data_IF_517924894187
#
_entry.id   IF_517924894187
#
_cell.length_a   1.000
_cell.length_b   1.000
_cell.length_c   1.000
_cell.angle_alpha   90.00
_cell.angle_beta   90.00
_cell.angle_gamma   90.00
#
_symmetry.space_group_name_H-M   'P 1'
#
loop_
_entity.id
_entity.type
_entity.pdbx_description
1 polymer ?
#
# COMPACT_ATOMS: atom_id res chain seq x y z
N UNK A 1 -10.33 3.59 16.13
CA UNK A 1 -10.15 3.44 14.22
C UNK A 1 -9.97 2.06 14.14
N UNK A 2 -10.50 1.53 12.70
CA UNK A 2 -10.41 0.38 12.27
C UNK A 2 -9.39 0.31 11.12
N UNK A 3 -8.83 -0.95 10.63
CA UNK A 3 -8.23 -0.71 9.28
C UNK A 3 -9.26 0.06 8.31
N UNK A 4 -10.29 -0.22 8.14
CA UNK A 4 -11.39 0.05 7.40
C UNK A 4 -11.18 1.52 7.50
N UNK A 5 -11.03 2.19 8.37
CA UNK A 5 -11.32 4.05 8.23
C UNK A 5 -10.20 4.63 7.60
N UNK A 6 -8.80 3.79 7.27
CA UNK A 6 -7.68 3.99 6.72
C UNK A 6 -7.01 3.69 5.65
N UNK A 7 -7.56 1.97 5.27
CA UNK A 7 -7.16 1.71 3.72
C UNK A 7 -7.08 1.76 2.86
N UNK A 8 -5.94 2.02 1.99
CA UNK A 8 -6.22 2.28 0.58
C UNK A 8 -7.41 1.28 -0.07
N UNK A 9 -8.01 1.64 -0.49
CA UNK A 9 -8.35 0.39 -1.22
C UNK A 9 -8.56 0.21 -2.76
N UNK A 10 -8.12 0.88 -3.28
CA UNK A 10 -7.50 0.62 -4.76
C UNK A 10 -6.32 0.30 -4.58
N UNK A 11 -6.28 -1.60 -4.42
CA UNK A 11 -4.98 -2.10 -4.29
C UNK A 11 -4.35 -2.41 -5.50
N UNK A 12 -2.78 -2.11 -5.98
CA UNK A 12 -2.03 -2.35 -7.22
C UNK A 12 -1.60 -3.62 -6.81
N UNK A 13 -2.04 -4.59 -7.68
CA UNK A 13 -1.26 -5.70 -7.34
C UNK A 13 -0.84 -6.86 -8.42
N UNK A 14 0.06 -7.67 -8.72
CA UNK A 14 0.73 -8.52 -9.65
C UNK A 14 0.13 -10.14 -9.72
N UNK A 15 0.54 -10.33 -10.68
CA UNK A 15 0.09 -11.59 -10.85
C UNK A 15 1.00 -13.31 -10.43
N UNK A 16 0.70 -13.92 -10.03
CA UNK A 16 1.67 -15.09 -9.72
C UNK A 16 2.63 -15.29 -11.13
N UNK A 17 2.84 -15.62 -11.95
CA UNK A 17 3.16 -15.48 -13.71
C UNK A 17 3.86 -14.20 -13.87
N UNK A 18 3.68 -12.87 -13.20
CA UNK A 18 4.45 -12.19 -13.49
C UNK A 18 5.83 -12.31 -13.36
N UNK A 19 6.70 -11.40 -14.18
CA UNK A 19 7.90 -11.41 -14.25
C UNK A 19 8.22 -10.35 -13.24
N UNK A 20 9.94 -10.18 -12.70
CA UNK A 20 10.24 -9.50 -12.09
C UNK A 20 10.13 -8.31 -12.30
N UNK A 21 11.06 -7.91 -13.78
CA UNK A 21 10.83 -6.85 -14.39
C UNK A 21 9.36 -5.69 -13.98
N UNK A 22 8.38 -6.59 -14.44
CA UNK A 22 6.99 -6.19 -14.13
C UNK A 22 6.80 -5.54 -12.74
N UNK A 23 6.97 -6.04 -11.81
CA UNK A 23 7.09 -5.84 -10.58
C UNK A 23 7.35 -4.82 -10.45
N UNK A 24 9.02 -4.28 -10.88
CA UNK A 24 10.00 -3.18 -10.59
C UNK A 24 9.03 -2.26 -11.20
N UNK A 25 8.85 -2.78 -12.96
CA UNK A 25 7.89 -1.23 -13.00
C UNK A 25 6.89 -1.12 -12.16
N UNK A 26 5.82 -1.73 -11.90
CA UNK A 26 4.83 -1.50 -11.11
C UNK A 26 5.16 -0.71 -10.01
N UNK A 27 5.99 -1.46 -9.45
CA UNK A 27 6.82 -0.43 -7.91
C UNK A 27 6.80 0.84 -8.01
N UNK A 28 8.09 0.90 -9.67
CA UNK A 28 7.90 2.59 -10.00
C UNK A 28 7.28 3.39 -9.72
N UNK A 29 6.26 3.17 -11.23
CA UNK A 29 5.10 3.60 -11.75
C UNK A 29 4.17 4.21 -10.86
N UNK A 30 4.24 3.83 -9.73
CA UNK A 30 2.74 3.76 -8.67
C UNK A 30 3.62 4.27 -7.82
N UNK A 31 4.89 4.69 -7.51
CA UNK A 31 5.79 5.06 -6.05
C UNK A 31 5.25 4.48 -4.75
N UNK A 32 5.69 2.95 -4.92
CA UNK A 32 5.04 2.51 -3.59
C UNK A 32 6.28 1.03 -3.95
N UNK A 33 6.54 0.58 -2.30
CA UNK A 33 7.50 -0.20 -2.15
C UNK A 33 7.35 -1.47 -1.68
N UNK A 34 5.86 -2.00 -2.23
CA UNK A 34 5.51 -3.67 -2.41
C UNK A 34 4.08 -3.67 -3.00
N UNK A 35 4.19 -5.00 -3.58
CA UNK A 35 2.77 -5.24 -4.04
C UNK A 35 2.38 -6.56 -3.64
N UNK A 36 1.17 -6.88 -3.34
CA UNK A 36 0.10 -8.00 -3.32
C UNK A 36 0.40 -8.96 -5.00
N UNK A 37 0.59 -10.00 -4.33
CA UNK A 37 0.66 -11.16 -5.84
C UNK A 37 -0.56 -11.90 -5.28
N UNK A 38 -1.77 -11.80 -6.29
CA UNK A 38 -3.10 -11.83 -6.33
C UNK A 38 -3.49 -12.90 -7.49
N UNK A 39 -3.56 -14.40 -7.33
CA UNK A 39 -4.06 -15.29 -8.60
C UNK A 39 -5.27 -14.95 -8.87
N UNK A 40 -5.59 -15.86 -9.89
CA UNK A 40 -7.23 -15.91 -10.98
C UNK A 40 -8.08 -15.88 -10.05
N UNK A 41 -7.98 -16.56 -8.67
CA UNK A 41 -9.54 -16.46 -7.98
C UNK A 41 -9.54 -15.52 -6.81
N UNK A 42 -9.02 -14.28 -7.06
CA UNK A 42 -8.84 -12.88 -6.62
C UNK A 42 -7.99 -13.13 -4.66
N UNK A 43 -7.30 -14.84 -4.29
CA UNK A 43 -6.98 -15.08 -3.40
C UNK A 43 -5.62 -14.11 -3.18
N UNK A 44 -5.08 -13.68 -1.77
CA UNK A 44 -3.71 -13.12 -1.76
C UNK A 44 -2.66 -14.61 -1.86
N UNK A 45 -1.68 -14.89 -2.69
CA UNK A 45 -0.32 -15.91 -2.40
C UNK A 45 0.48 -15.76 -2.20
N UNK A 46 0.74 -14.17 -2.28
CA UNK A 46 2.28 -13.93 -1.75
C UNK A 46 2.01 -11.84 -1.74
N UNK A 47 3.69 -11.66 -1.35
CA UNK A 47 3.81 -9.91 -1.43
C UNK A 47 5.15 -9.77 -2.16
N UNK A 48 5.45 -9.44 -3.09
CA UNK A 48 6.41 -8.59 -3.13
C UNK A 48 7.19 -7.26 -2.55
N UNK A 49 8.52 -7.16 -2.22
CA UNK A 49 8.38 -5.74 -2.13
C UNK A 49 9.71 -5.51 -2.86
N UNK A 50 10.32 -4.01 -2.87
CA UNK A 50 11.66 -3.68 -3.15
C UNK A 50 12.93 -4.46 -2.68
N UNK A 51 13.20 -4.89 -1.03
CA UNK A 51 13.75 -5.45 -0.32
C UNK A 51 13.93 -7.05 -0.98
N UNK A 52 13.09 -7.35 -1.34
CA UNK A 52 13.14 -9.10 -2.27
C UNK A 52 13.58 -8.44 -3.68
N UNK A 53 13.68 -7.54 -4.10
CA UNK A 53 13.81 -6.89 -5.70
C UNK A 53 15.81 -6.62 -5.67
N UNK A 54 15.73 -6.11 -4.36
CA UNK A 54 17.14 -5.37 -4.13
C UNK A 54 18.55 -6.07 -4.39
N UNK A 55 18.01 -7.45 -3.79
CA UNK A 55 19.05 -8.58 -3.90
C UNK A 55 19.25 -9.44 -5.03
N UNK A 56 19.54 -8.65 -6.07
CA UNK A 56 20.25 -9.87 -7.74
C UNK A 56 21.48 -9.68 -8.20
N UNK A 57 21.37 -10.79 -8.51
CA UNK A 57 22.52 -11.39 -9.41
C UNK A 57 22.79 -10.11 -10.73
N UNK A 58 21.94 -9.77 -11.29
CA UNK A 58 21.48 -8.73 -12.67
C UNK A 58 22.19 -7.22 -12.09
N UNK A 59 21.81 -6.69 -10.23
CA UNK A 59 22.26 -5.86 -10.28
C UNK A 59 23.48 -5.95 -9.15
N UNK A 60 24.68 -6.97 -9.65
CA UNK A 60 25.80 -6.90 -8.88
C UNK A 60 25.20 -6.72 -6.96
N UNK A 61 24.09 -6.68 -6.87
CA UNK A 61 23.42 -6.58 -5.60
C UNK A 61 23.55 -7.82 -4.46
N UNK A 62 24.15 -9.28 -4.49
CA UNK A 62 23.67 -10.21 -4.28
C UNK A 62 24.60 -10.32 -3.02
N UNK A 63 24.19 -10.61 -1.90
CA UNK A 63 24.51 -10.90 -0.78
C UNK A 63 25.63 -11.78 -1.00
N UNK A 64 27.17 -10.94 -1.35
CA UNK A 64 28.30 -11.57 -0.93
C UNK A 64 28.85 -12.03 0.44
N UNK A 65 28.68 -13.16 0.51
CA UNK A 65 29.17 -13.92 1.65
C UNK A 65 30.50 -14.13 2.07
N UNK A 66 31.34 -14.06 3.52
CA UNK A 66 32.52 -14.35 3.42
C UNK A 66 32.16 -16.19 3.47
N UNK A 67 33.37 -16.70 2.69
CA UNK A 67 33.18 -18.33 2.53
C UNK A 67 33.16 -19.20 3.80
N UNK A 68 33.20 -19.05 4.92
CA UNK A 68 33.47 -19.69 6.05
C UNK A 68 31.91 -19.81 6.91
N UNK A 69 30.99 -18.18 5.84
CA UNK A 69 29.41 -18.27 6.64
C UNK A 69 29.18 -19.13 5.66
N UNK A 70 29.54 -19.32 4.39
CA UNK A 70 28.95 -19.89 3.38
C UNK A 70 28.50 -21.45 3.64
N UNK A 71 29.70 -21.64 4.41
CA UNK A 71 30.12 -23.58 5.10
C UNK A 71 29.25 -23.73 6.07
N UNK A 72 29.06 -22.81 6.88
CA UNK A 72 28.07 -22.85 7.77
C UNK A 72 26.81 -23.04 7.46
N UNK A 73 26.43 -22.46 6.37
CA UNK A 73 24.98 -22.16 5.55
C UNK A 73 24.46 -23.80 5.18
N UNK A 74 23.60 -24.14 5.74
CA UNK A 74 22.92 -25.25 4.99
C UNK A 74 22.58 -25.36 3.33
N UNK A 75 22.95 -26.15 2.59
CA UNK A 75 22.33 -25.94 1.27
C UNK A 75 21.31 -25.86 0.59
N UNK A 76 20.40 -25.99 1.42
CA UNK A 76 18.78 -25.74 1.30
C UNK A 76 18.46 -24.17 1.75
N UNK A 77 19.30 -23.25 2.09
CA UNK A 77 19.34 -21.98 2.31
C UNK A 77 20.08 -21.42 1.34
N UNK A 78 21.21 -21.88 1.05
CA UNK A 78 22.28 -21.52 -0.46
C UNK A 78 21.41 -21.63 -1.89
N UNK A 79 20.65 -22.59 -1.85
CA UNK A 79 19.91 -22.74 -2.83
C UNK A 79 18.56 -21.92 -3.08
N UNK A 80 18.09 -21.77 -1.81
CA UNK A 80 16.52 -20.71 -1.64
C UNK A 80 17.03 -19.24 -2.21
N UNK A 81 18.40 -18.92 -1.74
CA UNK A 81 18.97 -17.48 -1.82
C UNK A 81 19.51 -17.62 -3.54
N UNK A 82 19.79 -18.43 -3.89
CA UNK A 82 20.27 -18.52 -5.37
C UNK A 82 19.10 -18.33 -6.06
N UNK A 83 17.71 -19.11 -6.02
CA UNK A 83 16.62 -18.91 -6.85
C UNK A 83 16.47 -17.10 -6.90
N UNK A 84 16.30 -16.84 -5.30
CA UNK A 84 15.82 -15.49 -5.32
C UNK A 84 16.56 -14.15 -5.98
N UNK A 85 17.53 -14.68 -5.82
CA UNK A 85 18.75 -13.59 -6.67
C UNK A 85 18.63 -13.88 -8.24
N UNK A 86 18.58 -14.79 -8.74
CA UNK A 86 18.73 -15.16 -10.45
C UNK A 86 17.30 -15.40 -10.92
N UNK A 87 16.09 -16.04 -10.11
CA UNK A 87 14.75 -16.21 -10.91
C UNK A 87 14.10 -15.19 -11.19
N UNK A 88 13.22 -14.93 -12.29
CA UNK A 88 12.76 -13.96 -12.99
C UNK A 88 11.53 -13.93 -12.67
N UNK A 89 10.93 -15.10 -12.16
CA UNK A 89 9.19 -15.51 -11.61
C UNK A 89 9.28 -14.66 -10.65
N UNK A 90 7.97 -14.05 -10.08
CA UNK A 90 7.36 -13.31 -8.96
C UNK A 90 7.36 -14.76 -7.97
N UNK A 91 6.98 -15.65 -8.34
CA UNK A 91 6.73 -17.08 -7.77
C UNK A 91 7.84 -16.80 -6.68
N UNK A 92 8.89 -17.36 -7.40
CA UNK A 92 10.29 -17.65 -6.90
C UNK A 92 10.80 -16.64 -5.59
N UNK A 93 10.32 -15.27 -5.86
CA UNK A 93 10.84 -14.24 -5.20
C UNK A 93 10.02 -13.67 -3.89
N UNK A 94 8.99 -13.93 -3.81
CA UNK A 94 7.67 -13.29 -3.42
C UNK A 94 7.94 -13.95 -2.15
N UNK A 95 7.32 -13.29 -1.11
CA UNK A 95 7.25 -14.25 0.18
C UNK A 95 5.50 -14.73 0.55
N UNK A 96 5.63 -15.54 0.71
CA UNK A 96 4.38 -16.46 0.83
C UNK A 96 3.84 -16.22 1.95
N UNK A 97 4.16 -16.20 3.15
CA UNK A 97 3.52 -16.34 3.94
C UNK A 97 3.10 -14.46 4.68
N UNK A 98 2.48 -14.18 3.97
CA UNK A 98 2.15 -13.02 3.99
C UNK A 98 1.33 -12.34 5.63
N UNK A 99 1.35 -11.34 6.31
CA UNK A 99 1.25 -11.24 7.58
C UNK A 99 -0.36 -9.99 6.96
N UNK A 100 -1.48 -10.52 7.42
CA UNK A 100 -2.87 -9.83 6.86
C UNK A 100 -3.29 -9.33 8.13
N UNK A 101 -4.37 -8.15 8.05
CA UNK A 101 -5.41 -7.97 9.06
C UNK A 101 -6.69 -8.02 8.23
N UNK A 102 -7.85 -7.54 8.71
CA UNK A 102 -9.19 -7.66 8.70
C UNK A 102 -9.22 -6.29 8.46
N UNK A 103 -10.51 -5.89 7.96
CA UNK A 103 -11.17 -3.94 8.16
C UNK A 103 -11.70 -4.04 9.00
N UNK A 104 -12.16 -4.66 10.54
CA UNK A 104 -12.35 -4.44 11.74
C UNK A 104 -11.01 -4.32 12.56
N UNK A 105 -9.71 -4.88 12.11
CA UNK A 105 -8.51 -4.62 12.88
C UNK A 105 -8.04 -3.39 13.77
N UNK A 106 -8.09 -3.25 14.62
CA UNK A 106 -8.06 -1.77 15.69
C UNK A 106 -6.64 -1.68 14.75
N UNK A 107 -6.56 0.16 14.61
CA UNK A 107 -5.41 0.38 14.05
C UNK A 107 -3.81 0.43 14.87
N UNK A 108 -3.97 0.18 16.07
CA UNK A 108 -2.92 0.14 16.94
C UNK A 108 -2.43 -1.38 17.02
N UNK A 109 -3.30 -2.08 16.82
CA UNK A 109 -2.86 -3.34 16.40
C UNK A 109 -1.94 -3.77 15.07
N UNK A 110 -2.45 -2.70 14.42
CA UNK A 110 -1.58 -3.20 12.45
C UNK A 110 -0.45 -2.42 13.14
N UNK A 111 0.07 -1.08 14.12
CA UNK A 111 1.04 -0.76 14.31
C UNK A 111 1.93 -1.76 14.63
N UNK A 112 1.39 -2.69 15.93
CA UNK A 112 2.32 -3.49 16.32
C UNK A 112 2.25 -4.19 15.26
N UNK A 113 1.56 -5.08 14.55
CA UNK A 113 2.24 -6.17 12.99
C UNK A 113 3.18 -5.33 12.76
N UNK A 114 3.30 -4.06 12.24
CA UNK A 114 4.13 -3.52 11.23
C UNK A 114 5.68 -3.48 12.04
N UNK A 115 5.39 -2.90 12.96
CA UNK A 115 6.85 -2.76 14.09
C UNK A 115 7.41 -4.27 14.13
N UNK A 116 6.59 -4.90 14.61
CA UNK A 116 7.37 -6.43 15.10
C UNK A 116 7.34 -7.09 14.29
N UNK A 117 7.25 -6.90 13.28
CA UNK A 117 7.50 -7.88 11.62
C UNK A 117 8.84 -7.04 10.83
N UNK A 118 8.75 -6.48 11.28
CA UNK A 118 9.77 -4.86 10.56
C UNK A 118 9.26 -4.68 9.22
N UNK A 119 8.29 -4.67 8.67
CA UNK A 119 7.23 -4.14 7.58
C UNK A 119 6.54 -3.08 7.20
N UNK A 120 6.61 -2.61 6.02
CA UNK A 120 6.41 -1.55 5.96
C UNK A 120 4.53 -1.43 5.47
N UNK A 121 4.07 -2.32 5.37
CA UNK A 121 2.45 -2.33 4.98
C UNK A 121 1.63 -3.60 4.77
N UNK A 122 0.19 -3.95 5.83
CA UNK A 122 -0.57 -5.13 5.98
C UNK A 122 -1.31 -4.79 4.91
N UNK A 123 -1.46 -6.36 3.68
CA UNK A 123 -3.05 -6.49 3.43
C UNK A 123 -3.71 -6.69 4.41
N UNK A 124 -5.20 -5.61 3.57
CA UNK A 124 -6.19 -5.93 4.36
C UNK A 124 -7.16 -7.13 3.42
N UNK A 125 -7.43 -8.57 4.31
CA UNK A 125 -8.19 -9.58 3.82
C UNK A 125 -9.81 -9.57 4.70
N UNK A 126 -10.31 -9.77 3.44
CA UNK A 126 -12.32 -10.23 3.81
C UNK A 126 -12.14 -11.43 2.78
N UNK A 127 -12.73 -12.60 3.49
CA UNK A 127 -13.44 -13.63 3.36
C UNK A 127 -12.42 -14.28 1.50
N UNK A 128 -10.96 -14.14 2.56
CA UNK A 128 -9.74 -14.38 1.62
C UNK A 128 -9.36 -13.65 0.16
N UNK A 129 -10.34 -12.54 0.17
CA UNK A 129 -10.04 -11.33 -0.91
C UNK A 129 -9.19 -10.05 -0.42
N UNK A 130 -8.57 -9.74 -0.50
CA UNK A 130 -7.59 -8.37 -0.56
C UNK A 130 -8.41 -7.12 -0.86
N UNK A 131 -8.86 -6.74 0.00
CA UNK A 131 -10.15 -5.48 0.20
C UNK A 131 -9.39 -3.92 0.34
N UNK A 132 -8.16 -4.21 0.82
CA UNK A 132 -7.43 -2.82 0.85
C UNK A 132 -5.63 -2.87 1.76
N UNK A 133 -5.01 -2.20 1.20
CA UNK A 133 -3.39 -2.12 1.96
C UNK A 133 -3.58 -0.74 2.83
N UNK A 134 -2.80 -1.12 4.21
CA UNK A 134 -2.46 -0.43 4.99
C UNK A 134 -1.15 -0.33 5.47
N UNK A 135 -0.39 0.63 4.95
CA UNK A 135 1.06 1.27 5.58
C UNK A 135 1.41 1.80 6.51
N UNK A 136 2.66 2.09 6.83
CA UNK A 136 3.17 3.19 8.47
C UNK A 136 2.74 4.73 7.81
N UNK A 137 2.24 4.87 6.17
CA UNK A 137 2.32 6.42 5.54
C UNK A 137 0.64 6.65 6.10
N UNK A 138 0.12 5.74 6.09
CA UNK A 138 -1.58 5.66 6.47
C UNK A 138 -2.02 5.86 8.14
N UNK A 139 -1.11 5.24 8.79
CA UNK A 139 -0.97 5.64 10.15
C UNK A 139 -0.54 7.09 10.73
N UNK A 140 0.51 7.61 10.28
CA UNK A 140 0.93 9.12 9.96
C UNK A 140 -0.19 10.11 9.29
N UNK A 141 -0.63 9.42 8.46
CA UNK A 141 -2.09 10.46 7.93
C UNK A 141 -3.19 10.55 8.90
N UNK A 142 -3.38 9.03 9.60
CA UNK A 142 -4.83 9.19 10.27
C UNK A 142 -4.02 10.16 11.23
N UNK A 143 -2.61 10.12 12.03
CA UNK A 143 -2.53 10.87 12.89
C UNK A 143 -2.62 12.02 12.79
N UNK A 144 -2.35 12.74 11.88
CA UNK A 144 -1.94 14.57 11.39
C UNK A 144 -3.48 14.56 10.97
N UNK A 145 -4.36 13.83 10.66
CA UNK A 145 -5.76 14.65 10.95
C UNK A 145 -6.72 14.52 12.11
N UNK A 146 -6.24 13.87 13.06
CA UNK A 146 -6.45 13.93 14.74
C UNK A 146 -5.77 15.29 15.46
N UNK A 147 -7.14 15.89 16.27
CA UNK A 147 -7.29 17.08 16.93
C UNK A 147 -6.59 17.02 17.77
N UNK A 148 -6.06 17.60 18.57
CA UNK A 148 -4.40 17.72 19.64
C UNK A 148 -5.26 17.41 20.71
N UNK A 149 -6.74 17.13 20.83
CA UNK A 149 -7.86 16.62 21.86
C UNK A 149 -8.33 15.54 21.55
N UNK A 150 -8.78 14.02 21.77
CA UNK A 150 -8.92 12.82 22.37
C UNK A 150 -9.03 12.89 20.47
N UNK A 151 -8.54 11.26 20.47
CA UNK A 151 -9.20 10.55 19.08
C UNK A 151 -10.11 9.83 19.48
N UNK A 152 -11.53 10.41 18.80
CA UNK A 152 -12.47 9.87 19.20
C UNK A 152 -12.64 8.70 17.76
N UNK A 153 -13.38 7.54 17.87
CA UNK A 153 -13.43 6.68 16.97
C UNK A 153 -14.39 7.13 16.00
N UNK A 154 -13.95 6.94 14.58
CA UNK A 154 -15.09 7.10 13.28
C UNK A 154 -16.52 6.77 14.04
N UNK A 155 -17.68 7.57 13.40
CA UNK A 155 -18.82 7.53 13.40
C UNK A 155 -19.38 6.92 12.53
N UNK A 156 -20.58 6.30 12.35
CA UNK A 156 -21.28 5.43 11.45
C UNK A 156 -21.90 6.37 10.53
N UNK A 157 -21.45 7.49 10.47
CA UNK A 157 -21.75 8.72 9.93
C UNK A 157 -20.80 8.98 9.16
N UNK A 158 -19.90 9.10 9.25
CA UNK A 158 -18.17 9.07 8.78
C UNK A 158 -17.96 8.61 8.21
N UNK A 159 -18.28 6.46 8.14
CA UNK A 159 -17.30 5.65 7.29
C UNK A 159 -18.66 5.83 6.03
N UNK A 160 -20.11 5.93 6.24
CA UNK A 160 -20.66 6.07 5.35
C UNK A 160 -20.43 7.30 4.38
N UNK A 161 -20.04 8.34 4.60
CA UNK A 161 -19.04 9.94 3.82
C UNK A 161 -18.45 8.90 3.32
N UNK A 162 -17.07 8.61 3.97
CA UNK A 162 -16.23 7.91 3.58
C UNK A 162 -16.01 6.88 2.29
N UNK A 163 -17.38 5.87 2.28
CA UNK A 163 -17.17 4.79 0.97
C UNK A 163 -18.02 5.77 -0.08
N UNK A 164 -19.15 6.86 0.35
CA UNK A 164 -19.26 7.99 -0.89
C UNK A 164 -18.50 8.53 -1.20
N UNK A 165 -17.24 9.11 -0.65
CA UNK A 165 -16.54 10.07 -1.22
C UNK A 165 -15.73 8.97 -2.56
N UNK A 166 -15.25 7.44 -1.51
CA UNK A 166 -14.17 6.54 -2.53
C UNK A 166 -14.94 6.30 -3.86
N UNK A 167 -16.76 5.80 -3.95
CA UNK A 167 -17.44 5.35 -4.76
C UNK A 167 -17.27 6.77 -5.45
N UNK A 168 -17.66 7.95 -5.36
CA UNK A 168 -17.73 8.68 -6.50
C UNK A 168 -16.68 9.29 -7.14
N UNK A 169 -14.82 9.60 -6.05
CA UNK A 169 -14.01 9.27 -6.56
C UNK A 169 -13.16 8.42 -7.93
N UNK A 170 -13.86 7.18 -6.91
CA UNK A 170 -13.63 6.03 -8.12
C UNK A 170 -13.85 5.54 -9.52
N UNK A 171 -14.86 6.23 -9.62
CA UNK A 171 -15.83 6.01 -10.90
C UNK A 171 -15.21 7.75 -11.79
N UNK A 172 -14.50 8.14 -11.47
CA UNK A 172 -14.04 9.29 -12.37
C UNK A 172 -12.35 9.07 -12.82
N UNK A 173 -12.56 9.31 -14.32
CA UNK A 173 -10.82 9.18 -14.94
C UNK A 173 -10.00 9.34 -14.36
N UNK A 174 -10.21 10.97 -14.01
CA UNK A 174 -9.31 11.87 -13.26
C UNK A 174 -8.90 11.34 -11.74
N UNK A 175 -9.50 10.62 -11.17
CA UNK A 175 -8.80 10.28 -9.64
C UNK A 175 -7.66 10.54 -9.23
N UNK A 176 -7.47 10.99 -8.27
CA UNK A 176 -6.06 11.10 -7.71
C UNK A 176 -5.34 9.82 -7.56
N UNK A 177 -4.50 9.26 -7.74
CA UNK A 177 -3.56 8.56 -7.54
C UNK A 177 -3.16 7.97 -6.15
N UNK A 178 -3.27 6.94 -5.85
CA UNK A 178 -2.50 6.61 -4.42
C UNK A 178 -3.39 7.34 -3.28
N UNK A 179 -4.80 7.10 -3.79
CA UNK A 179 -6.20 8.21 -2.80
C UNK A 179 -6.08 7.13 -1.52
N UNK A 180 -6.32 7.79 -0.45
CA UNK A 180 -6.55 7.61 0.52
C UNK A 180 -7.48 9.01 1.43
N UNK A 181 -8.67 8.75 1.96
CA UNK A 181 -9.49 9.63 2.18
C UNK A 181 -9.56 8.84 4.15
N UNK A 182 -9.57 9.80 4.66
CA UNK A 182 -10.28 9.18 6.24
C UNK A 182 -11.19 10.59 6.39
N UNK A 183 -11.89 10.15 7.32
CA UNK A 183 -13.34 10.96 7.62
C UNK A 183 -13.23 10.88 9.04
N UNK A 184 -13.65 12.27 10.10
CA UNK A 184 -13.90 12.42 10.95
C UNK A 184 -14.82 13.37 11.23
N UNK A 185 -15.98 13.25 12.55
CA UNK A 185 -17.07 14.22 12.57
C UNK A 185 -17.64 15.08 11.26
N UNK A 186 -17.15 14.63 10.01
CA UNK A 186 -17.95 14.92 8.46
C UNK A 186 -16.92 16.04 7.95
N UNK A 187 -15.78 16.01 8.62
CA UNK A 187 -14.02 16.41 8.32
C UNK A 187 -13.49 15.23 7.10
N UNK A 188 -13.21 15.89 5.75
CA UNK A 188 -12.66 14.91 4.86
C UNK A 188 -11.31 15.38 4.94
N UNK A 189 -10.36 14.32 5.21
CA UNK A 189 -8.83 14.61 4.72
C UNK A 189 -8.93 13.68 3.49
N UNK A 190 -8.33 14.44 2.80
CA UNK A 190 -7.87 14.15 1.04
C UNK A 190 -6.47 13.80 1.04
N UNK A 191 -5.87 12.17 0.94
CA UNK A 191 -4.29 12.48 0.68
C UNK A 191 -3.96 12.21 -0.61
N UNK A 192 -2.93 11.73 -1.89
CA UNK A 192 -3.05 11.23 -3.17
C UNK A 192 -2.11 12.45 -3.95
N UNK A 193 -2.07 11.64 -4.86
CA UNK A 193 -1.41 12.39 -6.06
C UNK A 193 -2.44 12.78 -7.19
N UNK A 194 -1.95 14.16 -7.39
CA UNK A 194 -2.62 14.74 -8.81
C UNK A 194 -2.10 15.24 -10.10
N UNK A 195 -2.31 14.86 -11.06
CA UNK A 195 -1.10 15.69 -11.90
C UNK A 195 -1.57 17.00 -12.18
N UNK A 196 -2.72 17.95 -11.91
CA UNK A 196 -2.88 19.15 -12.51
C UNK A 196 -3.74 19.61 -11.01
N UNK A 197 -3.36 21.19 -11.20
CA UNK A 197 -4.69 21.77 -10.40
C UNK A 197 -5.78 21.57 -10.39
N UNK A 198 -6.54 21.39 -11.97
CA UNK A 198 -7.82 20.96 -12.25
C UNK A 198 -8.64 19.57 -11.57
N UNK A 199 -7.86 18.72 -11.87
CA UNK A 199 -7.42 17.39 -11.00
C UNK A 199 -8.04 17.64 -9.70
N UNK A 200 -7.13 18.66 -8.83
CA UNK A 200 -7.23 18.78 -7.36
C UNK A 200 -8.38 19.48 -7.00
N UNK A 201 -8.75 20.58 -8.27
CA UNK A 201 -10.34 21.50 -7.45
C UNK A 201 -11.15 20.48 -8.13
N UNK A 202 -11.55 19.75 -9.32
CA UNK A 202 -12.04 18.79 -9.31
C UNK A 202 -12.49 17.63 -8.21
N UNK A 203 -11.64 17.19 -7.23
CA UNK A 203 -12.12 16.39 -6.54
C UNK A 203 -12.01 17.14 -5.33
N UNK A 204 -11.86 18.17 -4.62
CA UNK A 204 -12.91 18.98 -3.87
C UNK A 204 -14.02 19.13 -4.47
N UNK A 205 -14.88 19.72 -5.52
CA UNK A 205 -15.96 20.10 -5.65
C UNK A 205 -16.52 18.46 -5.68
N UNK A 206 -16.08 17.40 -6.07
CA UNK A 206 -16.86 15.95 -6.29
C UNK A 206 -17.46 15.89 -4.45
N UNK A 207 -16.29 16.25 -3.47
CA UNK A 207 -16.46 15.67 -2.20
C UNK A 207 -17.33 16.66 -1.58
N UNK A 208 -17.10 18.20 -1.76
CA UNK A 208 -17.64 19.33 -1.05
C UNK A 208 -19.67 18.82 -1.29
N UNK A 209 -19.54 18.25 -2.63
CA UNK A 209 -20.94 17.95 -2.61
C UNK A 209 -21.59 16.65 -2.02
N UNK A 210 -21.22 15.92 -1.26
CA UNK A 210 -21.10 15.01 -0.50
C UNK A 210 -21.83 15.16 0.38
N UNK A 211 -23.64 14.49 0.61
CA UNK A 211 -24.02 14.98 1.96
C UNK A 211 -23.23 14.62 3.29
N UNK A 212 -23.35 15.13 4.46
CA UNK A 212 -22.74 15.25 5.50
C UNK A 212 -21.52 15.57 5.79
N UNK A 213 -20.69 16.25 4.82
CA UNK A 213 -18.96 16.72 4.37
C UNK A 213 -19.14 18.14 5.07
N UNK A 214 -18.68 18.32 6.31
CA UNK A 214 -18.49 19.76 6.96
C UNK A 214 -17.31 20.68 6.26
N UNK A 215 -16.18 20.08 6.60
CA UNK A 215 -15.09 20.45 5.98
C UNK A 215 -14.16 19.76 4.76
N UNK A 216 -13.39 20.02 4.29
CA UNK A 216 -12.37 19.65 3.62
C UNK A 216 -10.79 19.68 3.97
N UNK A 217 -9.66 18.87 4.51
CA UNK A 217 -8.44 18.92 4.22
C UNK A 217 -7.52 18.47 3.12
N UNK A 218 -7.55 19.55 2.43
CA UNK A 218 -7.01 18.93 1.09
C UNK A 218 -5.35 19.00 1.23
N UNK A 219 -4.63 17.39 1.17
CA UNK A 219 -3.12 17.06 1.43
C UNK A 219 -2.68 16.43 -0.26
N UNK A 220 -3.61 16.74 -1.03
CA UNK A 220 -3.52 16.24 -2.23
C UNK A 220 -1.89 16.89 -3.08
N UNK A 221 -1.08 16.46 -3.63
CA UNK A 221 0.23 17.04 -4.31
C UNK A 221 0.25 16.16 -5.63
N UNK A 222 0.54 17.83 -6.40
CA UNK A 222 1.55 17.33 -7.77
C UNK A 222 3.11 16.99 -7.11
N UNK A 223 2.91 15.78 -8.21
CA UNK A 223 4.77 15.12 -7.86
C UNK A 223 5.36 16.09 -8.73
N UNK A 224 6.81 16.56 -8.53
CA UNK A 224 7.59 16.92 -9.48
C UNK A 224 8.08 16.47 -10.31
N UNK A 225 7.65 17.06 -11.52
CA UNK A 225 8.65 16.11 -13.09
C UNK A 225 9.30 15.22 -12.63
N UNK A 226 9.26 13.88 -12.94
CA UNK A 226 10.58 12.90 -12.58
C UNK A 226 11.95 13.56 -13.55
N UNK A 227 13.05 13.99 -12.94
CA UNK A 227 14.22 13.83 -13.55
C UNK A 227 14.38 12.77 -13.93
N UNK A 228 14.12 13.08 -15.20
CA UNK A 228 14.54 11.71 -16.38
C UNK A 228 16.14 11.20 -15.86
N UNK A 229 16.64 10.55 -14.87
CA UNK A 229 17.95 9.97 -14.91
C UNK A 229 18.55 9.43 -16.48
N UNK A 230 19.13 10.15 -16.97
CA UNK A 230 20.26 10.15 -17.92
C UNK A 230 21.18 9.00 -17.70
#
# INVERSE_FOLDING_TARGET
MKAADVMVCTVISVRPNARVEEVASTLLANRISAVPVIDEEGELVGIVSEGDLMRRAEAGTDRSRSWWLEYLTGKQVLAAEYVKSHSHKVTDVMTRSVITATPETLLGEIAILLERNRIKRVPIVKNGKVVGIVSRANLLQALAGMPAKKAAAASAGDSQIRDQVLSRLNAQLWRPSMLNVTVRDGTVDLWGFVTSDDEKKATRIAVESIRGVKAINDHLTIPPPEIALV
#
